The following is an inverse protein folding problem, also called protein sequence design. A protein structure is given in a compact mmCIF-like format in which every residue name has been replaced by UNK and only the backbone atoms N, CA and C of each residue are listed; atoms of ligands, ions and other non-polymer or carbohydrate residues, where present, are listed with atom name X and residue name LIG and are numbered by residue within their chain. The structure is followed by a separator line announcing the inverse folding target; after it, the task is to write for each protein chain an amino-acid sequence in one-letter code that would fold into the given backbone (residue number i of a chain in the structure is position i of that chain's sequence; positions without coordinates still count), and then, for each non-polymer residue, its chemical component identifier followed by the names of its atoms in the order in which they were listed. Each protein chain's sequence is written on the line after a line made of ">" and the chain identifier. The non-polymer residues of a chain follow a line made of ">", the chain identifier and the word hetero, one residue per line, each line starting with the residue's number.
data_IF_143058861054
#
_entry.id   IF_143058861054
#
_cell.length_a   1.000
_cell.length_b   1.000
_cell.length_c   1.000
_cell.angle_alpha   90.00
_cell.angle_beta   90.00
_cell.angle_gamma   90.00
#
_symmetry.space_group_name_H-M   'P 1'
#
loop_
_entity.id
_entity.type
_entity.pdbx_description
1 polymer ?
#
# COMPACT_ATOMS: atom_id res chain seq x y z
N UNK A 1 6.02 -0.23 1.59
CA UNK A 1 4.87 -0.70 1.18
C UNK A 1 3.45 -0.26 1.57
N UNK A 2 3.12 0.85 0.51
CA UNK A 2 1.91 1.18 1.27
C UNK A 2 0.50 0.56 1.19
N UNK A 3 -0.21 0.31 2.13
CA UNK A 3 -1.32 -0.22 2.23
C UNK A 3 -2.71 0.24 1.15
N UNK A 4 -3.16 -0.47 0.35
CA UNK A 4 -4.50 -0.20 -0.51
C UNK A 4 -5.48 -0.67 0.62
N UNK A 5 -6.09 -0.05 0.50
CA UNK A 5 -6.75 0.50 1.80
C UNK A 5 -7.71 -1.21 2.13
N UNK A 6 -8.20 -1.70 3.09
CA UNK A 6 -8.60 -1.76 4.17
C UNK A 6 -9.76 -2.35 3.38
N UNK A 7 -10.73 -3.56 3.23
CA UNK A 7 -12.11 -3.63 2.55
C UNK A 7 -13.25 -3.19 3.36
N UNK A 8 -13.08 -2.82 4.20
CA UNK A 8 -13.89 -2.69 5.57
C UNK A 8 -13.85 -0.94 5.81
N UNK A 9 -12.94 -0.61 5.16
CA UNK A 9 -12.95 1.01 5.02
C UNK A 9 -13.09 1.38 3.67
N UNK A 10 -14.28 2.35 3.43
CA UNK A 10 -14.53 2.93 2.07
C UNK A 10 -13.23 3.33 1.51
N UNK A 11 -12.29 2.86 0.33
CA UNK A 11 -11.63 3.65 -0.19
C UNK A 11 -12.42 5.09 -0.31
N UNK A 12 -11.74 6.02 0.00
CA UNK A 12 -12.14 7.53 -0.29
C UNK A 12 -13.12 7.53 -1.51
N UNK A 13 -12.64 6.83 -2.35
CA UNK A 13 -13.70 6.97 -4.16
C UNK A 13 -13.98 5.57 -3.72
N UNK A 14 -15.31 5.46 -4.86
CA UNK A 14 -15.90 4.17 -5.37
C UNK A 14 -15.48 3.74 -6.48
N UNK A 15 -15.04 2.29 -6.15
CA UNK A 15 -14.50 1.58 -7.59
C UNK A 15 -15.64 1.50 -8.21
N UNK A 16 -15.13 1.11 -9.57
CA UNK A 16 -15.95 1.19 -10.77
C UNK A 16 -15.87 -0.20 -11.37
N UNK A 17 -17.23 -0.76 -11.32
CA UNK A 17 -16.92 -2.00 -12.15
C UNK A 17 -16.22 -2.07 -13.97
N UNK A 18 -15.87 -3.31 -14.05
CA UNK A 18 -15.29 -3.08 -15.40
C UNK A 18 -15.63 -2.79 -16.04
N UNK A 19 -17.18 -2.34 -16.88
CA UNK A 19 -17.69 -2.05 -17.76
C UNK A 19 -17.72 -0.51 -17.76
N UNK A 20 -18.18 -0.23 -16.58
CA UNK A 20 -17.51 1.88 -16.64
C UNK A 20 -16.44 1.90 -16.44
N UNK A 21 -15.17 0.88 -15.76
CA UNK A 21 -13.72 1.87 -15.87
C UNK A 21 -14.10 1.62 -17.65
N UNK A 22 -13.99 0.78 -17.95
CA UNK A 22 -13.74 0.24 -19.31
C UNK A 22 -13.42 1.66 -20.30
N UNK A 23 -14.80 1.95 -20.30
CA UNK A 23 -15.19 3.56 -20.78
C UNK A 23 -14.37 4.75 -20.87
N UNK A 24 -13.53 4.59 -19.69
CA UNK A 24 -12.80 5.58 -19.24
C UNK A 24 -11.22 5.50 -19.32
N UNK A 25 -11.10 4.06 -20.00
CA UNK A 25 -9.46 3.78 -20.20
C UNK A 25 -8.78 4.68 -21.15
N UNK A 26 -9.67 5.33 -22.27
CA UNK A 26 -8.79 6.58 -23.23
C UNK A 26 -8.25 7.52 -21.99
N UNK A 27 -9.14 8.20 -21.43
CA UNK A 27 -9.19 9.38 -20.33
C UNK A 27 -7.84 9.04 -19.37
N UNK A 28 -8.24 8.05 -18.65
CA UNK A 28 -7.25 7.43 -17.35
C UNK A 28 -5.41 7.58 -18.49
N UNK A 29 -5.62 7.07 -19.77
CA UNK A 29 -4.07 6.99 -20.32
C UNK A 29 -3.47 8.59 -20.70
N UNK A 30 -4.93 9.31 -21.17
CA UNK A 30 -4.01 10.42 -21.94
C UNK A 30 -3.87 11.22 -20.22
N UNK A 31 -4.78 11.31 -19.55
CA UNK A 31 -3.97 11.74 -18.09
C UNK A 31 -2.64 11.36 -17.63
N UNK A 32 -2.62 10.16 -18.07
CA UNK A 32 -1.17 9.52 -17.20
C UNK A 32 0.00 9.76 -18.05
N UNK A 33 -0.17 9.98 -19.41
CA UNK A 33 0.77 10.89 -20.46
C UNK A 33 1.22 12.08 -20.26
N UNK A 34 0.00 12.96 -20.06
CA UNK A 34 0.18 14.17 -19.38
C UNK A 34 0.91 13.97 -18.11
N UNK A 35 0.80 13.73 -16.87
CA UNK A 35 1.59 13.42 -15.22
C UNK A 35 3.01 13.15 -15.71
N UNK A 36 2.71 11.88 -16.44
CA UNK A 36 4.37 11.33 -16.79
C UNK A 36 5.57 12.65 -17.53
N UNK A 37 4.39 13.27 -18.19
CA UNK A 37 5.33 14.49 -19.05
C UNK A 37 5.83 15.72 -17.81
N UNK A 38 4.83 16.23 -16.73
CA UNK A 38 5.17 16.62 -16.11
C UNK A 38 5.40 16.22 -14.89
N UNK A 39 5.90 15.51 -14.50
CA UNK A 39 7.05 14.67 -13.44
C UNK A 39 8.92 14.87 -14.20
N UNK A 40 8.25 14.06 -15.29
CA UNK A 40 9.76 14.09 -16.20
C UNK A 40 9.93 15.75 -16.28
N UNK A 41 9.53 16.75 -16.77
CA UNK A 41 9.98 18.12 -16.88
C UNK A 41 10.28 18.74 -15.59
N UNK A 42 9.60 18.62 -14.57
CA UNK A 42 10.00 18.68 -13.40
C UNK A 42 11.39 18.05 -12.78
N UNK A 43 11.83 16.65 -12.92
CA UNK A 43 12.96 15.99 -12.67
C UNK A 43 13.47 15.55 -13.66
N UNK A 44 13.99 16.51 -14.86
CA UNK A 44 14.93 15.67 -15.55
C UNK A 44 15.97 16.79 -15.99
N UNK A 45 16.11 17.56 -14.51
CA UNK A 45 17.41 18.33 -14.55
C UNK A 45 18.14 18.39 -13.34
N UNK A 46 17.35 17.25 -12.50
CA UNK A 46 18.19 16.67 -10.99
C UNK A 46 19.21 16.15 -11.34
N UNK A 47 20.37 17.02 -10.79
CA UNK A 47 21.98 16.24 -11.05
C UNK A 47 21.99 15.41 -9.55
N UNK A 48 22.72 14.80 -9.14
CA UNK A 48 23.42 14.75 -7.48
C UNK A 48 22.96 14.15 -6.28
N UNK A 49 20.86 13.70 -6.48
CA UNK A 49 20.56 13.24 -5.99
C UNK A 49 21.07 11.88 -5.45
N UNK A 50 21.37 11.12 -3.67
CA UNK A 50 21.88 10.35 -3.01
C UNK A 50 21.55 9.16 -3.06
N UNK A 51 22.08 8.27 -3.66
CA UNK A 51 21.68 6.70 -3.81
C UNK A 51 21.01 6.15 -2.77
N UNK A 52 20.03 6.52 -2.64
CA UNK A 52 18.30 5.80 -1.87
C UNK A 52 18.20 4.64 -2.27
N UNK A 53 18.27 3.22 -1.91
CA UNK A 53 18.31 2.22 -2.26
C UNK A 53 17.60 1.41 -0.79
N UNK A 54 16.50 0.08 -1.51
CA UNK A 54 15.99 -0.89 -0.37
C UNK A 54 15.53 -2.30 -1.20
N UNK A 55 15.40 -2.97 -0.55
CA UNK A 55 14.43 -4.32 -0.79
C UNK A 55 12.92 -4.06 -0.62
N UNK A 56 12.22 -4.55 -1.47
CA UNK A 56 10.63 -5.11 -0.97
C UNK A 56 10.50 -6.65 -0.75
N UNK A 57 10.05 -7.21 0.21
CA UNK A 57 9.92 -8.50 0.81
C UNK A 57 8.19 -8.57 0.90
N UNK A 58 7.74 -9.82 0.47
CA UNK A 58 6.20 -9.99 0.63
C UNK A 58 6.38 -11.41 1.02
N UNK A 59 5.21 -11.27 2.41
CA UNK A 59 5.73 -12.49 3.23
C UNK A 59 3.81 -13.21 3.10
N UNK A 60 4.00 -14.64 3.34
CA UNK A 60 2.57 -15.35 3.35
C UNK A 60 2.80 -15.53 4.86
N UNK A 61 1.22 -15.41 5.40
CA UNK A 61 1.27 -15.72 7.14
C UNK A 61 0.60 -17.18 7.14
N UNK A 62 1.22 -17.55 7.37
CA UNK A 62 0.07 -19.31 7.45
C UNK A 62 0.18 -20.03 8.54
N UNK A 63 -1.37 -20.55 9.09
CA UNK A 63 -1.86 -21.24 10.06
C UNK A 63 -1.51 -22.81 10.04
N UNK A 64 -0.62 -23.14 10.97
CA UNK A 64 0.10 -25.01 11.01
C UNK A 64 -0.27 -25.42 12.05
N UNK A 65 -0.72 -26.70 12.14
CA UNK A 65 -0.48 -27.44 13.66
C UNK A 65 -0.01 -28.72 13.56
N UNK A 66 0.56 -29.24 14.80
CA UNK A 66 1.49 -30.51 14.55
C UNK A 66 0.24 -31.48 14.62
N UNK A 67 -0.79 -31.50 15.53
CA UNK A 67 -2.05 -32.43 16.09
C UNK A 67 -3.12 -32.20 14.35
N UNK A 68 -2.93 -31.01 13.39
CA UNK A 68 -3.49 -30.96 12.23
C UNK A 68 -2.23 -30.63 11.17
N UNK A 69 -1.72 -31.49 10.37
CA UNK A 69 -0.54 -30.86 9.38
C UNK A 69 -1.02 -30.17 8.29
N UNK A 70 -1.97 -29.39 8.33
CA UNK A 70 -2.42 -28.70 7.32
C UNK A 70 -1.84 -27.09 7.32
N UNK A 71 -1.09 -26.54 6.13
CA UNK A 71 -1.05 -25.61 6.23
C UNK A 71 -2.68 -24.86 5.57
N UNK A 72 -2.60 -23.59 6.39
CA UNK A 72 -3.64 -22.79 5.49
C UNK A 72 -3.13 -21.06 5.50
N UNK A 73 -3.49 -20.58 4.55
CA UNK A 73 -2.88 -19.01 4.63
C UNK A 73 -4.15 -18.30 5.56
N UNK A 74 -3.36 -17.35 6.39
CA UNK A 74 -4.02 -16.70 7.35
C UNK A 74 -4.83 -15.75 6.17
N UNK A 75 -5.86 -15.13 6.59
CA UNK A 75 -6.40 -14.46 5.77
C UNK A 75 -6.63 -13.00 6.81
N UNK A 76 -5.57 -12.77 7.55
CA UNK A 76 -5.66 -11.89 9.20
C UNK A 76 -4.64 -10.77 8.86
N UNK A 77 -4.07 -10.78 7.37
CA UNK A 77 -3.19 -9.67 6.81
C UNK A 77 -3.50 -7.96 6.98
N UNK A 78 -4.82 -7.50 7.25
CA UNK A 78 -5.70 -6.32 7.38
C UNK A 78 -5.31 -5.87 9.12
N UNK A 79 -5.52 -7.10 9.77
CA UNK A 79 -5.31 -7.09 11.43
C UNK A 79 -3.80 -6.99 11.64
N UNK A 80 -3.13 -7.74 11.25
CA UNK A 80 -1.63 -7.73 11.56
C UNK A 80 -0.98 -6.61 11.11
N UNK A 81 -1.24 -5.96 9.77
CA UNK A 81 -0.74 -4.84 9.62
C UNK A 81 -1.34 -3.40 10.59
N UNK A 82 -2.83 -3.86 10.67
CA UNK A 82 -2.87 -2.56 11.94
C UNK A 82 -2.18 -2.84 13.24
N UNK A 83 -2.27 -3.66 13.76
CA UNK A 83 -1.56 -4.18 15.02
C UNK A 83 0.12 -3.59 15.25
N UNK A 84 0.93 -3.99 13.48
CA UNK A 84 2.26 -3.56 13.67
C UNK A 84 2.29 -2.15 13.99
N UNK A 85 1.33 -1.44 13.18
CA UNK A 85 1.41 0.04 12.81
C UNK A 85 0.75 0.44 14.06
N UNK A 86 0.47 0.33 15.23
CA UNK A 86 -0.18 0.36 16.59
C UNK A 86 1.20 0.27 17.34
N UNK A 87 2.18 -0.44 17.61
CA UNK A 87 3.02 -1.08 17.92
C UNK A 87 4.22 0.12 18.25
N UNK A 88 4.56 0.95 19.50
CA UNK A 88 5.02 1.66 19.75
C UNK A 88 6.16 1.35 20.11
N UNK A 89 6.29 0.18 19.83
CA UNK A 89 8.61 -0.29 20.06
C UNK A 89 8.53 -0.50 18.75
N UNK A 90 7.96 -0.67 17.71
CA UNK A 90 8.04 -0.89 16.28
C UNK A 90 8.42 0.41 15.91
N UNK A 91 7.22 2.19 16.20
CA UNK A 91 7.63 2.70 15.63
C UNK A 91 8.81 3.34 16.14
N UNK A 92 9.84 2.96 17.36
CA UNK A 92 10.84 3.68 17.46
C UNK A 92 12.03 3.16 17.01
N UNK A 93 11.99 1.60 15.90
CA UNK A 93 12.51 0.58 15.54
C UNK A 93 12.50 0.99 14.20
N UNK A 94 11.32 2.17 13.63
CA UNK A 94 11.71 2.87 12.38
C UNK A 94 10.44 1.73 11.41
N UNK A 95 9.63 0.75 12.24
CA UNK A 95 8.90 0.01 11.39
C UNK A 95 7.71 0.70 12.09
N UNK A 96 6.90 1.19 10.49
CA UNK A 96 5.73 1.64 10.74
C UNK A 96 5.02 1.15 8.87
N UNK A 97 3.94 1.43 9.38
CA UNK A 97 3.06 1.87 8.45
C UNK A 97 2.22 2.84 8.11
N UNK A 98 2.75 3.79 7.52
CA UNK A 98 2.59 5.26 7.42
C UNK A 98 1.27 5.49 6.98
N UNK A 99 0.61 5.10 6.27
CA UNK A 99 -0.69 4.98 6.03
C UNK A 99 -1.64 4.52 6.76
N UNK A 100 -1.22 4.25 7.50
CA UNK A 100 -2.38 4.38 9.29
C UNK A 100 -1.84 5.18 10.61
N UNK A 101 -1.00 5.95 10.24
CA UNK A 101 -0.43 6.83 11.32
C UNK A 101 -1.62 8.36 11.49
N UNK A 102 -2.27 8.69 10.55
CA UNK A 102 -3.46 9.28 10.39
C UNK A 102 -4.30 9.51 11.03
N UNK A 103 -4.90 8.30 11.26
CA UNK A 103 -6.19 7.58 11.94
C UNK A 103 -6.09 8.42 13.61
N UNK A 104 -5.49 8.53 14.32
CA UNK A 104 -5.21 8.69 15.55
C UNK A 104 -5.80 10.67 15.82
N UNK A 105 -4.71 11.07 14.66
CA UNK A 105 -5.14 12.86 15.30
C UNK A 105 -6.60 13.18 14.77
N UNK A 106 -7.46 12.51 14.99
CA UNK A 106 -8.89 13.33 14.84
C UNK A 106 -9.99 12.88 15.91
N UNK A 107 -9.55 13.29 17.09
CA UNK A 107 -10.46 13.76 18.02
C UNK A 107 -10.33 15.22 18.76
#
# INVERSE_FOLDING_TARGET
>A
MGLLQNPYRRALGTALDWPDAKQRAGQVREWGIKQLLEIWNKAKSKERDALLWGDEVEYLVVTYSKDDPKVRLSLRQAEILTALAESPDLAKEGGCVPDLQDVARGK
#
